data_IF_047732848136
#
_entry.id   IF_047732848136
#
_cell.length_a   1.000
_cell.length_b   1.000
_cell.length_c   1.000
_cell.angle_alpha   90.00
_cell.angle_beta   90.00
_cell.angle_gamma   90.00
#
_symmetry.space_group_name_H-M   'P 1'
#
loop_
_entity.id
_entity.type
_entity.pdbx_description
1 polymer ?
#
# COMPACT_ATOMS: atom_id res chain seq x y z
N UNK A 1 -19.58 -55.52 -13.01
CA UNK A 1 -19.97 -54.02 -11.85
C UNK A 1 -18.44 -53.94 -11.14
N UNK A 2 -18.70 -52.50 -11.20
CA UNK A 2 -17.53 -51.93 -10.74
C UNK A 2 -17.53 -51.58 -9.23
N UNK A 3 -16.96 -51.80 -8.53
CA UNK A 3 -17.25 -51.42 -6.77
C UNK A 3 -16.78 -50.01 -6.58
N UNK A 4 -17.60 -48.98 -6.41
CA UNK A 4 -17.38 -47.58 -5.78
C UNK A 4 -16.67 -47.81 -4.42
N UNK A 5 -15.19 -47.35 -4.68
CA UNK A 5 -14.53 -46.93 -3.24
C UNK A 5 -14.72 -45.30 -3.58
N UNK A 6 -15.35 -45.03 -2.82
CA UNK A 6 -15.48 -43.85 -2.18
C UNK A 6 -15.36 -43.70 -1.06
N UNK A 7 -14.07 -43.54 -0.95
CA UNK A 7 -12.92 -42.99 0.48
C UNK A 7 -13.58 -41.96 1.07
N UNK A 8 -14.18 -41.17 1.89
CA UNK A 8 -14.78 -40.08 2.78
C UNK A 8 -13.09 -38.97 2.88
N UNK A 9 -13.80 -37.60 2.10
CA UNK A 9 -12.20 -36.79 1.99
C UNK A 9 -12.68 -36.50 3.78
N UNK A 10 -11.02 -37.19 4.54
CA UNK A 10 -11.05 -36.58 5.94
C UNK A 10 -11.43 -35.51 6.65
N UNK A 11 -12.30 -35.20 7.14
CA UNK A 11 -12.73 -33.88 7.69
C UNK A 11 -11.40 -32.96 8.24
N UNK A 12 -11.27 -31.87 8.06
CA UNK A 12 -9.99 -30.86 8.31
C UNK A 12 -10.79 -31.04 10.38
N UNK A 13 -9.27 -29.94 10.63
CA UNK A 13 -9.64 -29.94 12.59
C UNK A 13 -10.07 -28.57 12.16
N UNK A 14 -11.86 -28.44 12.37
CA UNK A 14 -12.63 -27.37 12.75
C UNK A 14 -12.33 -27.26 14.18
N UNK A 15 -12.18 -26.04 14.54
CA UNK A 15 -11.82 -26.30 15.89
C UNK A 15 -13.55 -26.05 16.63
N UNK A 16 -14.32 -27.10 16.94
CA UNK A 16 -15.81 -26.75 17.59
C UNK A 16 -16.26 -25.55 17.72
N UNK A 17 -16.68 -25.01 17.34
CA UNK A 17 -17.78 -23.94 18.18
C UNK A 17 -18.82 -24.90 18.48
N UNK A 18 -19.46 -25.04 19.81
CA UNK A 18 -20.56 -25.66 20.10
C UNK A 18 -22.18 -25.13 20.01
N UNK A 19 -21.96 -23.87 19.07
CA UNK A 19 -22.90 -23.01 18.55
C UNK A 19 -22.39 -23.05 16.55
N UNK A 20 -23.97 -23.17 16.51
CA UNK A 20 -24.05 -23.27 14.78
C UNK A 20 -23.72 -21.52 14.20
N UNK A 21 -22.79 -21.13 14.37
CA UNK A 21 -22.44 -19.74 13.96
C UNK A 21 -20.80 -20.24 13.74
N UNK A 22 -20.51 -20.41 12.61
CA UNK A 22 -18.70 -20.37 12.29
C UNK A 22 -18.11 -19.13 13.50
N UNK A 23 -17.18 -19.85 14.09
CA UNK A 23 -16.28 -18.65 14.90
C UNK A 23 -15.37 -17.89 13.70
N UNK A 24 -14.97 -17.02 14.10
CA UNK A 24 -13.56 -16.61 13.30
C UNK A 24 -12.42 -16.48 14.79
N UNK A 25 -11.22 -16.60 13.65
CA UNK A 25 -11.26 -17.13 12.29
C UNK A 25 -10.93 -17.77 11.88
N UNK A 26 -11.51 -18.15 10.25
CA UNK A 26 -11.44 -19.55 9.84
C UNK A 26 -10.17 -19.51 8.40
N UNK A 27 -9.54 -20.49 9.00
CA UNK A 27 -7.89 -21.19 8.28
C UNK A 27 -8.33 -22.24 7.46
N UNK A 28 -7.47 -21.75 6.18
CA UNK A 28 -7.36 -22.49 5.08
C UNK A 28 -6.37 -22.51 4.64
N UNK A 29 -5.99 -23.78 3.86
CA UNK A 29 -4.63 -23.89 2.95
C UNK A 29 -4.75 -24.10 1.26
N UNK A 30 -4.43 -23.72 0.61
CA UNK A 30 -4.52 -23.75 -0.55
C UNK A 30 -4.07 -24.66 -1.45
N UNK A 31 -3.95 -26.05 -1.95
CA UNK A 31 -3.04 -26.56 -2.84
C UNK A 31 -2.03 -26.18 -3.40
N UNK A 32 -1.60 -24.78 -3.49
CA UNK A 32 -0.40 -24.19 -4.01
C UNK A 32 0.10 -23.69 -2.77
N UNK A 33 0.23 -23.91 -1.62
CA UNK A 33 0.67 -23.35 -0.31
C UNK A 33 0.12 -22.20 -0.12
N UNK A 34 -0.83 -21.90 -0.44
CA UNK A 34 -1.43 -20.19 0.42
C UNK A 34 -2.27 -20.37 1.53
N UNK A 35 -2.23 -19.57 2.24
CA UNK A 35 -2.62 -19.55 3.46
C UNK A 35 -3.43 -18.57 3.26
N UNK A 36 -4.53 -18.86 3.46
CA UNK A 36 -6.16 -17.82 3.55
C UNK A 36 -6.68 -17.66 5.43
N UNK A 37 -6.77 -16.39 5.96
CA UNK A 37 -7.24 -16.15 6.68
C UNK A 37 -8.73 -15.69 6.83
N UNK A 38 -9.53 -15.91 7.01
CA UNK A 38 -10.79 -15.06 6.87
C UNK A 38 -10.97 -14.68 8.25
N UNK A 39 -11.23 -13.81 8.71
CA UNK A 39 -11.66 -12.64 9.71
C UNK A 39 -12.89 -12.00 9.66
N UNK A 40 -13.46 -11.50 10.95
CA UNK A 40 -14.83 -10.98 10.75
C UNK A 40 -15.10 -9.76 10.01
N UNK A 41 -15.77 -8.95 10.23
CA UNK A 41 -16.17 -8.21 9.16
C UNK A 41 -15.34 -7.74 7.58
N UNK A 42 -15.35 -9.00 7.10
CA UNK A 42 -15.15 -9.33 6.02
C UNK A 42 -13.55 -8.94 4.97
N UNK A 43 -12.87 -9.06 6.16
CA UNK A 43 -11.47 -9.30 5.92
C UNK A 43 -10.91 -10.00 5.86
N UNK A 44 -10.15 -10.92 4.57
CA UNK A 44 -9.74 -12.03 4.26
C UNK A 44 -8.00 -11.52 4.34
N UNK A 45 -6.94 -12.00 4.35
CA UNK A 45 -5.54 -12.02 4.76
C UNK A 45 -5.18 -13.45 3.82
N UNK A 46 -4.76 -13.27 2.81
CA UNK A 46 -3.61 -14.26 2.20
C UNK A 46 -2.19 -14.37 2.28
N UNK A 47 -1.56 -15.21 2.77
CA UNK A 47 -0.15 -15.47 2.87
C UNK A 47 0.84 -16.72 2.07
N UNK A 48 1.97 -16.45 2.15
CA UNK A 48 2.65 -17.58 1.53
C UNK A 48 3.85 -17.69 2.69
N UNK A 49 4.37 -18.71 2.18
CA UNK A 49 5.66 -19.48 2.88
C UNK A 49 7.02 -18.46 3.35
N UNK A 50 7.44 -17.24 2.16
CA UNK A 50 7.92 -16.63 2.07
C UNK A 50 7.58 -14.83 2.83
N UNK A 51 6.41 -15.05 3.69
CA UNK A 51 5.88 -13.62 4.10
C UNK A 51 5.40 -12.61 3.11
N UNK A 52 5.03 -12.82 1.85
CA UNK A 52 4.14 -12.19 1.15
C UNK A 52 2.75 -12.14 1.96
N UNK A 53 2.25 -10.99 2.14
CA UNK A 53 0.92 -10.56 2.45
C UNK A 53 -0.20 -10.16 1.72
N UNK A 54 -1.12 -10.43 1.27
CA UNK A 54 -2.39 -9.58 0.94
C UNK A 54 -3.28 -9.29 2.00
N UNK A 55 -3.59 -8.31 2.04
CA UNK A 55 -5.32 -7.83 2.72
C UNK A 55 -6.32 -7.49 2.14
N UNK A 56 -7.54 -8.15 2.06
CA UNK A 56 -8.56 -7.66 0.83
C UNK A 56 -10.13 -7.84 1.85
N UNK A 57 -10.53 -6.71 1.56
CA UNK A 57 -12.09 -6.11 2.20
C UNK A 57 -12.73 -6.21 1.04
N UNK A 58 -13.64 -7.07 0.26
CA UNK A 58 -14.62 -7.27 -0.97
C UNK A 58 -15.12 -5.76 -1.01
N UNK A 59 -15.22 -5.37 -2.20
CA UNK A 59 -15.53 -4.24 -2.34
C UNK A 59 -15.37 -3.33 -1.94
N UNK A 60 -14.76 -2.92 -0.88
CA UNK A 60 -13.90 -1.98 -0.36
C UNK A 60 -12.28 -1.35 -0.90
N UNK A 61 -11.16 -2.55 -0.19
CA UNK A 61 -10.22 -2.32 -0.77
C UNK A 61 -9.34 -3.64 -0.83
N UNK A 62 -8.03 -3.51 -1.17
CA UNK A 62 -7.17 -4.67 -1.37
C UNK A 62 -5.50 -3.72 -1.18
N UNK A 63 -4.64 -4.41 -0.68
CA UNK A 63 -3.69 -3.92 -0.03
C UNK A 63 -2.47 -5.46 -0.42
N UNK A 64 -1.29 -5.27 -0.60
CA UNK A 64 -0.13 -6.27 -0.86
C UNK A 64 1.08 -5.67 -0.38
N UNK A 65 1.64 -6.30 0.01
CA UNK A 65 3.17 -6.53 -0.26
C UNK A 65 3.88 -7.53 0.20
N UNK A 66 5.00 -7.93 -0.83
CA UNK A 66 6.01 -8.95 -0.56
C UNK A 66 6.60 -8.89 0.57
N UNK A 67 7.65 -10.41 0.98
CA UNK A 67 8.14 -10.83 1.98
C UNK A 67 9.57 -9.70 2.02
N UNK A 68 9.96 -9.40 1.33
CA UNK A 68 10.98 -8.37 1.51
C UNK A 68 10.45 -6.63 1.39
N UNK A 69 9.67 -6.39 0.90
CA UNK A 69 8.73 -5.33 1.31
C UNK A 69 9.72 -4.13 0.01
N UNK A 70 9.67 -5.02 -1.15
CA UNK A 70 10.58 -4.07 -1.99
C UNK A 70 9.14 -4.27 -3.62
N UNK A 71 8.40 -4.85 -3.07
CA UNK A 71 6.93 -4.71 -3.80
C UNK A 71 5.76 -4.50 -2.80
N UNK A 72 4.70 -3.21 -3.05
CA UNK A 72 3.82 -3.39 -2.48
C UNK A 72 3.08 -2.52 -3.26
N UNK A 73 1.51 -2.88 -2.79
CA UNK A 73 0.28 -2.01 -3.60
C UNK A 73 -0.80 -1.52 -2.87
N UNK A 74 -1.64 -0.71 -3.15
CA UNK A 74 -3.20 -0.30 -2.48
C UNK A 74 -3.62 -0.17 -3.56
N UNK A 75 -4.91 -0.88 -3.84
CA UNK A 75 -6.56 -0.63 -4.29
C UNK A 75 -7.28 -0.46 -3.68
N UNK A 76 -8.12 0.89 -4.13
CA UNK A 76 -9.13 1.52 -2.93
C UNK A 76 -9.90 1.97 -4.04
N UNK A 77 -11.08 2.35 -3.38
CA UNK A 77 -12.05 3.14 -5.14
C UNK A 77 -11.53 4.24 -5.23
N UNK A 78 -10.88 4.94 -3.97
CA UNK A 78 -10.11 6.35 -4.26
C UNK A 78 -8.94 6.86 -4.39
N UNK A 79 -8.36 5.58 -4.59
CA UNK A 79 -6.91 5.13 -5.15
C UNK A 79 -6.18 4.26 -5.24
N UNK A 80 -5.04 4.46 -6.54
CA UNK A 80 -4.56 2.87 -6.87
C UNK A 80 -3.31 3.13 -7.11
N UNK A 81 -2.61 2.46 -5.79
CA UNK A 81 -1.11 2.97 -5.65
C UNK A 81 -0.04 1.62 -5.61
N UNK A 82 0.49 1.82 -6.58
CA UNK A 82 1.83 0.38 -6.64
C UNK A 82 3.28 0.56 -6.61
N UNK A 83 3.99 0.02 -5.98
CA UNK A 83 5.55 0.48 -5.77
C UNK A 83 6.10 -0.84 -6.32
N UNK A 84 6.72 -0.65 -6.91
CA UNK A 84 7.93 -1.72 -7.51
C UNK A 84 9.08 -0.91 -8.44
N UNK A 85 9.81 -2.20 -8.57
CA UNK A 85 11.39 -1.47 -9.17
C UNK A 85 11.96 -0.18 -8.59
N UNK A 86 11.98 -0.03 -7.27
CA UNK A 86 12.21 1.85 -6.79
C UNK A 86 11.03 2.85 -7.60
N UNK A 87 9.61 2.21 -8.41
CA UNK A 87 8.89 3.51 -8.83
C UNK A 87 7.73 3.25 -7.86
N UNK A 88 7.05 4.47 -7.95
CA UNK A 88 6.16 4.60 -7.53
C UNK A 88 4.72 5.06 -8.27
N UNK A 89 3.95 4.24 -8.94
CA UNK A 89 3.48 4.91 -9.80
C UNK A 89 1.35 4.66 -8.91
N UNK A 90 0.31 5.98 -9.29
CA UNK A 90 -0.44 6.43 -8.34
C UNK A 90 -1.39 6.92 -9.24
N UNK A 91 -2.70 6.83 -8.95
CA UNK A 91 -3.99 7.27 -9.86
C UNK A 91 -5.27 7.58 -8.78
N UNK A 92 -5.00 8.84 -8.43
CA UNK A 92 -5.83 9.05 -7.48
C UNK A 92 -7.77 9.13 -8.04
N UNK A 93 -8.31 8.72 -7.62
CA UNK A 93 -9.56 9.01 -8.30
C UNK A 93 -10.84 9.87 -7.69
N UNK A 94 -11.30 11.12 -7.28
CA UNK A 94 -11.56 11.59 -6.56
C UNK A 94 -13.24 11.94 -7.24
N UNK A 95 -14.27 11.88 -6.49
CA UNK A 95 -15.84 11.78 -6.96
C UNK A 95 -16.04 13.58 -7.51
N UNK A 96 -16.57 13.32 -8.80
CA UNK A 96 -16.91 14.53 -9.13
C UNK A 96 -15.14 15.10 -9.59
N UNK A 97 -14.27 14.65 -9.62
CA UNK A 97 -13.46 15.43 -10.25
C UNK A 97 -12.42 14.75 -11.64
N UNK A 98 -11.32 15.33 -12.04
CA UNK A 98 -10.73 14.17 -12.78
C UNK A 98 -9.57 13.86 -11.81
N UNK A 99 -8.55 12.93 -12.40
CA UNK A 99 -7.93 11.62 -11.89
C UNK A 99 -6.36 12.31 -11.79
N UNK A 100 -6.14 12.11 -10.76
CA UNK A 100 -4.60 12.72 -10.11
C UNK A 100 -3.79 11.50 -10.29
N UNK A 101 -2.79 11.83 -11.17
CA UNK A 101 -1.65 10.69 -11.46
C UNK A 101 -0.49 11.34 -11.13
N UNK A 102 0.37 10.42 -10.48
CA UNK A 102 1.56 10.86 -10.00
C UNK A 102 2.19 9.67 -10.19
N UNK A 103 3.76 9.82 -10.41
CA UNK A 103 4.97 8.64 -10.43
C UNK A 103 6.24 9.18 -9.94
N UNK A 104 6.68 8.64 -8.76
CA UNK A 104 8.35 9.63 -7.88
C UNK A 104 9.06 7.88 -8.50
N UNK A 105 10.13 8.24 -9.10
CA UNK A 105 11.16 7.74 -9.79
C UNK A 105 12.38 8.35 -9.03
N UNK A 106 13.22 8.15 -9.79
CA UNK A 106 14.66 8.88 -9.48
C UNK A 106 14.92 10.20 -9.64
N UNK A 107 14.78 10.26 -10.99
CA UNK A 107 14.84 11.77 -11.15
C UNK A 107 14.05 12.65 -11.01
N UNK A 108 12.46 12.57 -10.05
CA UNK A 108 11.94 12.98 -9.36
C UNK A 108 10.38 12.84 -9.46
N UNK A 109 9.58 13.86 -8.95
CA UNK A 109 8.22 13.21 -9.41
C UNK A 109 7.48 14.02 -10.36
N UNK A 110 6.87 12.66 -11.41
CA UNK A 110 6.25 13.47 -12.43
C UNK A 110 4.44 13.30 -12.05
N UNK A 111 3.75 14.75 -11.99
CA UNK A 111 2.29 14.27 -11.73
C UNK A 111 1.41 15.25 -12.78
N UNK A 112 0.06 14.97 -12.75
CA UNK A 112 -0.56 15.47 -13.37
C UNK A 112 -1.88 15.28 -13.20
N UNK A 113 -3.29 15.52 -13.80
CA UNK A 113 -4.40 15.82 -14.11
C UNK A 113 -5.35 14.96 -15.29
N UNK A 114 -6.12 13.93 -15.53
CA UNK A 114 -6.79 13.54 -16.64
C UNK A 114 -6.89 14.62 -17.17
N UNK A 115 -7.57 15.52 -17.13
CA UNK A 115 -8.02 16.46 -17.94
C UNK A 115 -6.76 17.47 -18.77
N UNK A 116 -5.70 17.40 -18.15
CA UNK A 116 -4.61 18.00 -18.88
C UNK A 116 -3.59 17.52 -19.71
N UNK A 117 -3.33 17.91 -20.43
CA UNK A 117 -2.17 18.23 -22.15
C UNK A 117 -0.85 18.12 -21.53
N UNK A 118 -0.19 18.47 -20.52
CA UNK A 118 1.10 18.53 -19.64
C UNK A 118 1.09 17.41 -18.11
N UNK A 119 2.30 17.36 -17.93
CA UNK A 119 2.91 16.86 -16.87
C UNK A 119 3.25 17.91 -16.27
N UNK A 120 3.63 17.82 -15.07
CA UNK A 120 4.60 18.52 -14.21
C UNK A 120 5.88 17.72 -13.69
N UNK A 121 6.91 17.96 -13.95
CA UNK A 121 8.27 17.82 -13.55
C UNK A 121 8.90 18.03 -12.13
N UNK A 122 8.77 17.67 -10.92
CA UNK A 122 9.29 18.65 -9.46
C UNK A 122 10.42 17.26 -9.55
N UNK A 123 11.63 17.78 -9.66
CA UNK A 123 13.21 17.16 -9.53
C UNK A 123 13.99 18.19 -8.68
N UNK A 124 14.86 17.77 -8.03
CA UNK A 124 16.10 18.66 -7.45
C UNK A 124 16.92 19.30 -7.68
N UNK A 125 17.01 19.01 -8.95
CA UNK A 125 17.75 19.71 -9.93
C UNK A 125 17.17 21.11 -10.26
N UNK A 126 15.33 21.15 -10.32
CA UNK A 126 15.03 23.02 -10.81
C UNK A 126 14.84 23.40 -9.61
N UNK A 127 14.52 24.85 -9.77
CA UNK A 127 13.74 26.07 -8.94
C UNK A 127 12.38 26.04 -8.96
N UNK A 128 11.77 24.63 -9.43
CA UNK A 128 10.38 24.52 -9.79
C UNK A 128 9.87 23.50 -10.61
N UNK A 129 8.18 23.22 -10.64
CA UNK A 129 8.23 21.98 -11.39
C UNK A 129 8.18 22.37 -12.91
N UNK A 130 8.69 21.79 -13.83
CA UNK A 130 8.81 22.27 -15.37
C UNK A 130 7.71 21.09 -15.75
N UNK A 131 7.39 21.65 -16.80
CA UNK A 131 5.74 21.32 -17.57
C UNK A 131 6.49 20.26 -18.95
N UNK A 132 6.24 19.46 -19.01
CA UNK A 132 6.17 18.43 -20.31
C UNK A 132 5.09 17.72 -20.78
N UNK A 133 5.07 18.14 -21.83
CA UNK A 133 4.26 17.17 -23.20
C UNK A 133 3.42 15.90 -22.81
N UNK A 134 2.60 15.81 -22.27
CA UNK A 134 1.95 14.25 -22.75
C UNK A 134 2.06 13.56 -24.00
N UNK A 135 2.25 14.42 -25.05
CA UNK A 135 2.33 13.85 -26.24
C UNK A 135 3.84 13.31 -26.48
N UNK A 136 4.63 13.39 -26.00
CA UNK A 136 6.12 12.94 -25.42
C UNK A 136 6.56 11.87 -24.62
N UNK A 137 5.32 11.33 -23.90
CA UNK A 137 5.48 10.89 -22.16
C UNK A 137 3.90 9.96 -22.53
N UNK A 138 4.50 8.71 -22.24
CA UNK A 138 3.19 7.55 -22.10
C UNK A 138 3.42 7.63 -20.52
N UNK A 139 2.39 8.36 -20.20
CA UNK A 139 1.92 8.41 -18.52
C UNK A 139 0.57 7.18 -18.51
N UNK A 140 0.27 6.79 -19.34
CA UNK A 140 -0.80 5.44 -19.79
C UNK A 140 -0.47 4.56 -17.91
N UNK A 141 -1.24 5.03 -17.14
CA UNK A 141 -1.74 3.98 -15.57
C UNK A 141 -3.22 3.31 -15.99
N UNK A 142 -3.55 3.16 -17.22
CA UNK A 142 -4.25 1.67 -17.57
C UNK A 142 -4.16 0.68 -16.79
N UNK A 143 -2.74 -0.13 -16.30
CA UNK A 143 -2.80 -1.13 -15.93
C UNK A 143 -3.04 -1.02 -14.50
N UNK A 144 -3.60 0.12 -13.77
CA UNK A 144 -3.60 0.29 -12.33
C UNK A 144 -5.39 0.13 -12.18
N UNK A 145 -5.75 -0.06 -13.45
CA UNK A 145 -7.64 -0.10 -13.77
C UNK A 145 -7.97 -1.90 -13.23
N UNK A 146 -6.88 -2.84 -13.63
CA UNK A 146 -6.78 -4.20 -12.76
C UNK A 146 -6.67 -4.41 -11.86
N UNK A 147 -6.85 -5.62 -11.24
CA UNK A 147 -6.33 -6.18 -9.73
C UNK A 147 -5.45 -6.34 -10.14
N UNK A 148 -4.13 -5.64 -9.72
CA UNK A 148 -2.96 -5.72 -10.05
C UNK A 148 -2.37 -6.72 -8.34
N UNK A 149 -3.25 -6.19 -7.44
CA UNK A 149 -3.10 -6.30 -6.36
C UNK A 149 -2.54 -8.33 -6.14
N UNK A 150 -3.21 -9.09 -6.58
CA UNK A 150 -3.50 -10.58 -6.94
C UNK A 150 -2.50 -10.76 -7.90
N UNK A 151 -2.30 -10.22 -9.11
CA UNK A 151 -1.24 -10.25 -9.83
C UNK A 151 0.25 -10.13 -9.27
N UNK A 152 0.47 -9.44 -8.20
CA UNK A 152 1.41 -8.76 -7.97
C UNK A 152 1.66 -9.79 -6.64
N UNK A 153 0.58 -10.71 -6.10
CA UNK A 153 0.94 -11.46 -4.85
C UNK A 153 1.27 -12.65 -5.47
N UNK A 154 0.97 -13.65 -6.60
CA UNK A 154 1.43 -14.73 -7.65
C UNK A 154 2.62 -14.37 -8.18
N UNK A 155 3.21 -13.24 -8.70
CA UNK A 155 4.36 -12.70 -8.73
C UNK A 155 5.64 -12.65 -7.91
N UNK A 156 5.23 -12.18 -6.47
CA UNK A 156 6.65 -12.63 -5.78
C UNK A 156 6.41 -13.09 -4.38
N UNK A 157 5.00 -14.18 -4.58
CA UNK A 157 4.55 -15.30 -3.71
C UNK A 157 5.60 -16.24 -4.11
N UNK A 158 6.44 -17.12 -2.59
CA UNK A 158 6.44 -18.33 -2.98
C UNK A 158 5.12 -19.66 -3.09
N UNK A 159 4.72 -20.05 -3.88
CA UNK A 159 3.47 -20.48 -4.13
C UNK A 159 3.86 -21.94 -5.20
N UNK A 160 2.76 -22.70 -4.71
CA UNK A 160 3.13 -24.05 -5.89
C UNK A 160 2.44 -25.54 -4.96
N UNK A 161 2.67 -26.74 -5.07
CA UNK A 161 2.15 -27.88 -5.12
C UNK A 161 2.99 -28.18 -3.63
N UNK A 162 4.34 -28.06 -4.10
CA UNK A 162 5.40 -28.35 -2.85
C UNK A 162 5.69 -27.17 -1.51
N UNK A 163 5.09 -26.30 -1.46
CA UNK A 163 4.72 -25.24 -0.41
C UNK A 163 3.83 -25.62 -0.10
N UNK A 164 2.74 -26.55 0.01
CA UNK A 164 1.80 -26.87 0.64
C UNK A 164 1.64 -27.54 1.96
N UNK A 165 2.76 -28.66 2.26
CA UNK A 165 2.97 -29.05 3.01
C UNK A 165 3.59 -28.08 4.10
N UNK A 166 4.72 -27.31 4.12
CA UNK A 166 5.25 -26.44 4.90
C UNK A 166 4.08 -25.24 5.40
N UNK A 167 3.12 -24.87 4.52
CA UNK A 167 1.97 -24.28 4.72
C UNK A 167 0.79 -24.94 5.64
N UNK A 168 1.04 -25.69 5.40
CA UNK A 168 0.14 -26.89 6.52
C UNK A 168 0.97 -26.49 8.16
N UNK A 169 1.98 -26.91 7.79
CA UNK A 169 2.74 -26.89 9.07
C UNK A 169 3.16 -25.40 9.91
N UNK A 170 3.18 -24.62 8.71
CA UNK A 170 3.08 -23.28 9.80
C UNK A 170 2.00 -22.88 10.50
N UNK A 171 0.20 -23.02 9.39
CA UNK A 171 -0.74 -23.12 10.44
C UNK A 171 -0.84 -24.32 11.17
N UNK A 172 -0.43 -24.64 11.60
CA UNK A 172 -0.27 -26.43 13.06
C UNK A 172 0.27 -25.33 14.29
N UNK A 173 1.24 -24.77 13.77
CA UNK A 173 2.35 -24.07 14.72
C UNK A 173 1.82 -22.41 14.73
N UNK A 174 1.07 -21.96 14.15
CA UNK A 174 0.23 -21.09 14.48
C UNK A 174 -0.65 -20.92 16.24
N UNK A 175 -1.06 -19.81 16.41
CA UNK A 175 -1.21 -19.66 17.87
C UNK A 175 -2.82 -18.24 17.76
N UNK A 176 -4.07 -18.09 18.18
CA UNK A 176 -4.89 -16.90 18.20
C UNK A 176 -5.09 -17.37 19.56
N UNK A 177 -5.79 -16.56 20.03
CA UNK A 177 -6.46 -16.18 21.45
C UNK A 177 -7.17 -14.51 20.95
N UNK A 178 -8.41 -14.74 22.04
CA UNK A 178 -9.12 -13.45 21.60
C UNK A 178 -9.09 -12.96 23.39
N UNK A 179 -8.67 -11.65 23.18
CA UNK A 179 -8.73 -10.92 24.72
C UNK A 179 -10.21 -10.78 25.00
N UNK A 180 -10.12 -10.52 26.65
CA UNK A 180 -11.56 -10.36 27.49
C UNK A 180 -12.13 -9.00 26.40
N UNK A 181 -10.97 -8.09 26.11
CA UNK A 181 -11.96 -6.92 25.36
C UNK A 181 -12.58 -7.06 23.86
N UNK A 182 -12.22 -8.38 23.27
CA UNK A 182 -12.87 -8.82 22.29
C UNK A 182 -11.82 -8.39 21.17
N UNK A 183 -10.40 -8.57 21.24
CA UNK A 183 -9.75 -8.47 20.76
C UNK A 183 -9.12 -9.79 20.16
N UNK A 184 -8.91 -10.08 18.31
CA UNK A 184 -8.45 -11.19 18.19
C UNK A 184 -7.41 -10.41 17.97
N UNK A 185 -5.80 -11.74 18.53
CA UNK A 185 -4.83 -11.21 18.39
C UNK A 185 -3.95 -13.36 17.63
N UNK A 186 -3.78 -12.94 16.63
CA UNK A 186 -3.23 -14.29 15.91
C UNK A 186 -1.69 -14.22 15.86
N UNK A 187 -0.72 -15.54 15.89
CA UNK A 187 0.49 -15.05 15.40
C UNK A 187 0.90 -16.33 14.45
N UNK A 188 1.42 -16.42 13.03
CA UNK A 188 1.23 -17.13 12.32
C UNK A 188 2.73 -16.87 11.15
N UNK A 189 3.47 -17.45 10.80
CA UNK A 189 4.70 -17.20 10.47
C UNK A 189 5.47 -16.10 10.59
N UNK A 190 5.30 -15.88 11.91
CA UNK A 190 6.13 -15.07 12.88
C UNK A 190 5.43 -13.47 12.05
N UNK A 191 4.08 -13.24 11.51
CA UNK A 191 3.36 -12.04 11.30
C UNK A 191 2.14 -12.45 12.21
N UNK A 192 1.67 -11.43 13.07
CA UNK A 192 1.22 -10.99 14.04
C UNK A 192 -0.34 -10.25 13.43
N UNK A 193 -1.10 -11.05 13.33
CA UNK A 193 -2.55 -10.23 12.94
C UNK A 193 -3.31 -9.90 14.39
N UNK A 194 -3.96 -8.49 14.30
CA UNK A 194 -4.78 -7.97 15.26
C UNK A 194 -5.56 -7.44 14.86
N UNK A 195 -7.41 -7.93 15.15
CA UNK A 195 -8.29 -7.51 14.65
C UNK A 195 -9.26 -7.05 15.95
N UNK A 196 -9.85 -5.75 15.88
CA UNK A 196 -10.37 -5.45 17.02
C UNK A 196 -12.24 -5.53 16.73
N UNK A 197 -13.35 -5.30 17.67
CA UNK A 197 -14.50 -5.44 17.76
C UNK A 197 -15.21 -4.77 16.36
N UNK A 198 -14.68 -4.12 15.95
CA UNK A 198 -15.38 -3.04 15.12
C UNK A 198 -14.75 -3.34 13.93
N UNK A 199 -13.96 -3.92 13.87
CA UNK A 199 -12.82 -4.88 12.55
C UNK A 199 -11.80 -4.19 11.65
N UNK A 200 -11.19 -3.27 12.69
CA UNK A 200 -9.54 -2.44 12.69
C UNK A 200 -9.08 -3.91 12.71
N UNK A 201 -7.99 -3.95 11.72
CA UNK A 201 -7.30 -4.83 11.31
C UNK A 201 -5.96 -4.06 11.29
N UNK A 202 -4.87 -4.71 11.79
CA UNK A 202 -3.38 -4.60 11.88
C UNK A 202 -2.77 -5.90 11.46
N UNK A 203 -1.97 -6.27 10.73
CA UNK A 203 -1.07 -7.44 9.94
C UNK A 203 0.06 -6.33 10.38
N UNK A 204 1.34 -6.83 11.06
CA UNK A 204 2.33 -6.69 11.33
C UNK A 204 3.01 -7.73 11.21
N UNK A 205 3.97 -7.61 10.04
CA UNK A 205 4.95 -8.63 9.60
C UNK A 205 6.60 -7.66 9.39
N UNK A 206 7.18 -7.47 10.67
CA UNK A 206 7.83 -6.10 10.86
C UNK A 206 9.17 -6.25 9.88
N UNK A 207 9.58 -5.54 9.39
CA UNK A 207 9.47 -4.29 9.88
C UNK A 207 8.15 -3.55 8.90
N UNK A 208 7.78 -4.24 8.15
CA UNK A 208 6.45 -4.22 7.67
C UNK A 208 4.84 -4.61 8.20
N UNK A 209 3.96 -2.93 7.69
CA UNK A 209 2.81 -3.32 8.35
C UNK A 209 1.86 -2.81 7.90
N UNK A 210 0.77 -3.57 7.48
CA UNK A 210 -0.91 -3.29 6.61
C UNK A 210 -2.02 -2.83 8.19
N UNK A 211 -2.23 -1.51 7.82
CA UNK A 211 -3.31 -1.30 8.80
C UNK A 211 -4.63 -0.77 7.39
N UNK A 212 -5.86 -1.68 8.52
CA UNK A 212 -6.83 -1.03 7.22
C UNK A 212 -8.01 -1.21 8.59
N UNK A 213 -9.52 -0.46 7.86
CA UNK A 213 -10.40 -0.18 8.33
C UNK A 213 -11.32 -0.11 7.56
N UNK A 214 -12.47 -1.93 7.86
CA UNK A 214 -13.51 -1.62 6.79
C UNK A 214 -14.62 -0.42 6.81
N UNK A 215 -14.71 -0.32 8.49
CA UNK A 215 -15.54 0.98 8.24
C UNK A 215 -15.25 2.55 7.94
N UNK A 216 -14.28 2.65 8.07
CA UNK A 216 -13.80 3.68 7.96
C UNK A 216 -13.08 3.76 5.99
N UNK A 217 -13.46 2.58 5.23
CA UNK A 217 -13.07 2.20 4.43
C UNK A 217 -11.52 2.57 4.43
N UNK A 218 -10.62 2.64 4.91
CA UNK A 218 -8.90 3.01 5.29
C UNK A 218 -8.33 1.54 5.00
N UNK A 219 -6.75 1.84 4.64
CA UNK A 219 -5.77 1.19 4.36
C UNK A 219 -4.45 1.79 4.49
N UNK A 220 -3.28 1.44 4.87
CA UNK A 220 -2.03 1.67 5.07
C UNK A 220 -1.25 0.93 4.84
N UNK A 221 -0.37 1.28 4.17
CA UNK A 221 1.13 -0.25 4.06
C UNK A 221 2.31 0.64 4.10
N UNK A 222 3.05 0.49 5.41
CA UNK A 222 4.24 0.57 5.20
C UNK A 222 5.33 -0.36 5.19
N UNK A 223 6.72 -0.42 4.89
CA UNK A 223 7.33 -1.09 4.61
C UNK A 223 8.82 -0.31 4.83
N UNK A 224 10.04 -0.53 4.82
CA UNK A 224 11.27 0.14 5.02
C UNK A 224 11.22 0.89 3.61
N UNK A 225 10.90 0.69 2.71
CA UNK A 225 11.22 1.24 1.08
C UNK A 225 9.47 2.93 0.99
N UNK A 226 8.65 2.10 1.40
CA UNK A 226 7.50 2.87 1.44
C UNK A 226 6.30 3.16 2.38
N UNK A 227 5.81 4.34 2.54
CA UNK A 227 4.68 4.46 3.02
C UNK A 227 3.27 4.91 2.58
N UNK A 228 2.49 4.34 2.43
CA UNK A 228 1.43 4.71 1.45
C UNK A 228 0.17 4.49 2.40
N UNK A 229 -0.90 5.34 1.80
CA UNK A 229 -2.50 5.15 2.39
C UNK A 229 -3.44 6.04 1.64
N UNK A 230 -4.74 5.31 2.09
CA UNK A 230 -6.17 5.60 1.45
C UNK A 230 -6.65 5.86 3.26
N UNK A 231 -6.83 7.47 3.31
CA UNK A 231 -7.61 8.08 4.93
C UNK A 231 -8.78 8.06 4.58
N UNK A 232 -9.51 8.42 5.47
CA UNK A 232 -11.42 8.71 5.30
C UNK A 232 -10.95 10.75 4.66
N UNK A 233 -12.40 10.74 4.42
CA UNK A 233 -12.07 12.41 3.87
C UNK A 233 -12.08 12.47 1.98
N UNK A 234 -11.39 11.31 1.38
CA UNK A 234 -10.90 11.01 0.16
C UNK A 234 -9.66 11.75 0.06
N UNK A 235 -8.63 11.60 1.33
CA UNK A 235 -7.27 11.12 1.58
C UNK A 235 -6.66 10.91 1.12
N UNK A 236 -5.37 11.21 0.31
CA UNK A 236 -4.83 9.75 0.38
C UNK A 236 -3.15 10.10 0.00
N UNK A 237 -2.42 9.64 0.33
CA UNK A 237 -0.61 9.80 0.66
C UNK A 237 0.34 8.69 -0.09
N UNK A 238 1.44 8.84 -0.69
CA UNK A 238 2.42 8.01 -0.69
C UNK A 238 3.55 8.76 -0.27
N UNK A 239 4.79 8.36 0.22
CA UNK A 239 6.32 8.49 0.73
C UNK A 239 6.60 7.62 0.44
N UNK A 240 7.91 7.71 -0.33
CA UNK A 240 9.24 7.01 -0.73
C UNK A 240 10.24 8.06 -0.42
N UNK A 241 10.89 7.35 0.80
CA UNK A 241 12.63 7.99 0.92
C UNK A 241 11.63 9.76 1.32
N UNK A 242 12.44 10.64 0.75
CA UNK A 242 12.04 12.34 1.12
C UNK A 242 11.22 12.25 0.39
N UNK A 243 10.38 11.91 -1.00
CA UNK A 243 9.72 12.08 -2.10
C UNK A 243 8.35 12.06 -1.78
N UNK A 244 7.38 12.60 -1.71
CA UNK A 244 5.88 12.33 -1.55
C UNK A 244 5.10 13.10 -2.33
N UNK A 245 3.85 12.27 -2.31
CA UNK A 245 2.81 13.16 -2.80
C UNK A 245 1.32 12.96 -1.95
N UNK A 246 0.90 13.77 -1.86
CA UNK A 246 -0.46 14.07 -0.76
C UNK A 246 -1.64 14.37 -1.89
N UNK A 247 -3.07 13.96 -1.43
CA UNK A 247 -3.73 14.19 -2.73
C UNK A 247 -5.20 14.29 -1.47
N UNK A 248 -6.00 15.20 -1.78
CA UNK A 248 -7.46 15.90 -1.34
C UNK A 248 -8.03 16.32 -1.78
N UNK A 249 -9.54 16.99 -1.68
CA UNK A 249 -10.76 17.12 -2.45
C UNK A 249 -10.39 18.67 -3.91
N UNK A 250 -9.54 19.11 -2.79
CA UNK A 250 -8.59 20.77 -2.87
C UNK A 250 -7.88 20.10 -3.83
N UNK A 251 -6.87 19.39 -4.20
CA UNK A 251 -6.06 19.18 -5.18
C UNK A 251 -4.88 17.90 -4.99
N UNK A 252 -3.25 18.69 -5.19
CA UNK A 252 -2.39 17.83 -4.85
C UNK A 252 -1.34 18.48 -4.25
N UNK A 253 -0.79 17.81 -3.34
CA UNK A 253 0.66 18.76 -2.79
C UNK A 253 2.12 17.42 -3.41
N UNK A 254 2.85 17.88 -3.57
CA UNK A 254 3.99 17.01 -4.45
C UNK A 254 5.47 17.50 -3.47
N UNK A 255 6.11 16.78 -2.91
CA UNK A 255 7.20 17.31 -2.40
C UNK A 255 8.66 16.59 -3.01
N UNK A 256 9.75 16.36 -3.16
CA UNK A 256 10.88 15.77 -3.47
C UNK A 256 12.30 15.90 -2.42
N UNK A 257 11.78 16.74 -1.31
CA UNK A 257 12.44 16.47 -0.19
C UNK A 257 12.95 18.15 -0.09
N UNK A 258 13.50 18.74 -1.46
CA UNK A 258 14.24 19.80 -1.50
C UNK A 258 12.60 21.01 -1.78
N UNK A 259 12.08 20.68 -2.77
CA UNK A 259 10.95 21.64 -3.13
C UNK A 259 9.34 21.26 -2.49
N UNK A 260 8.92 22.07 -2.30
CA UNK A 260 7.36 21.53 -2.36
C UNK A 260 6.38 22.22 -3.67
N UNK A 261 5.84 21.50 -4.25
CA UNK A 261 4.74 22.37 -5.58
C UNK A 261 3.14 21.64 -5.21
N UNK A 262 1.99 22.45 -4.98
CA UNK A 262 0.92 22.21 -5.03
C UNK A 262 0.18 22.55 -6.46
N UNK A 263 -0.88 21.36 -6.74
CA UNK A 263 -1.28 21.45 -7.93
C UNK A 263 -2.73 21.78 -7.23
N UNK A 264 -4.09 22.75 -7.18
CA UNK A 264 -5.21 22.85 -7.31
C UNK A 264 -5.88 21.96 -8.20
N UNK A 265 -7.13 21.57 -7.92
CA UNK A 265 -8.19 20.68 -8.53
C UNK A 265 -8.49 20.92 -9.93
N UNK A 266 -8.46 22.44 -10.54
CA UNK A 266 -8.26 23.07 -11.84
C UNK A 266 -7.11 22.41 -12.56
N UNK A 267 -5.94 21.86 -11.75
CA UNK A 267 -5.05 22.03 -12.69
C UNK A 267 -3.31 22.44 -12.54
N UNK A 268 -4.14 23.90 -12.14
CA UNK A 268 -2.93 25.18 -11.72
C UNK A 268 -1.90 24.65 -10.25
N UNK A 269 -0.89 25.31 -10.82
CA UNK A 269 -0.15 25.36 -10.01
C UNK A 269 -0.11 26.69 -9.14
N UNK A 270 -0.47 26.41 -7.76
CA UNK A 270 -0.68 27.49 -6.96
C UNK A 270 0.82 27.83 -6.39
N UNK A 271 1.58 27.14 -5.44
CA UNK A 271 3.15 27.36 -4.99
C UNK A 271 4.10 26.56 -5.08
N UNK A 272 5.26 26.71 -5.62
CA UNK A 272 6.17 26.41 -5.51
C UNK A 272 7.35 26.82 -4.66
N UNK A 273 7.47 26.48 -3.40
CA UNK A 273 8.59 27.31 -2.63
C UNK A 273 9.76 26.31 -2.58
N UNK A 274 11.11 26.69 -2.86
CA UNK A 274 12.39 26.42 -2.81
C UNK A 274 12.78 25.78 -1.77
N UNK A 275 12.84 26.45 -0.57
CA UNK A 275 12.93 26.74 1.09
C UNK A 275 12.09 27.24 2.35
N UNK A 276 11.70 26.03 3.02
CA UNK A 276 11.12 26.03 4.15
C UNK A 276 9.86 25.05 4.65
N UNK A 277 10.01 24.65 5.26
CA UNK A 277 9.10 24.00 6.32
C UNK A 277 7.43 24.40 5.94
N UNK A 278 6.79 23.67 5.40
CA UNK A 278 5.19 23.72 5.60
C UNK A 278 4.52 23.00 6.57
N UNK A 279 4.18 23.87 7.64
CA UNK A 279 2.73 23.79 8.21
C UNK A 279 2.01 23.14 7.64
N UNK A 280 1.49 21.62 7.79
CA UNK A 280 0.25 21.35 7.98
C UNK A 280 -0.32 22.14 8.55
N UNK A 281 -1.66 22.28 8.48
CA UNK A 281 -2.40 23.20 8.76
C UNK A 281 -3.12 22.52 9.89
N UNK A 282 -2.86 22.55 11.15
CA UNK A 282 -3.24 22.06 12.12
C UNK A 282 -4.78 23.05 12.35
N UNK A 283 -5.80 21.91 12.58
CA UNK A 283 -7.04 23.06 12.91
C UNK A 283 -6.76 24.05 13.77
N UNK A 284 -7.92 25.00 13.68
CA UNK A 284 -7.94 26.48 14.44
C UNK A 284 -7.85 26.54 15.92
N UNK A 285 -7.09 25.25 16.89
CA UNK A 285 -7.68 24.80 18.17
C UNK A 285 -6.02 24.89 18.76
N UNK A 286 -4.57 24.66 18.02
CA UNK A 286 -3.53 24.26 18.53
C UNK A 286 -2.96 25.66 19.18
N UNK A 287 -2.55 25.55 20.55
CA UNK A 287 -1.86 26.44 21.17
C UNK A 287 -0.16 26.46 21.40
N UNK A 288 0.38 27.54 21.27
CA UNK A 288 1.73 27.62 21.30
C UNK A 288 2.78 26.73 22.16
N UNK A 289 2.17 26.21 23.25
CA UNK A 289 2.89 25.29 24.06
C UNK A 289 3.42 24.25 23.25
N UNK A 290 2.81 23.92 22.41
CA UNK A 290 2.85 22.61 21.92
C UNK A 290 4.33 22.74 20.62
N UNK A 291 4.32 23.71 20.44
CA UNK A 291 5.60 23.60 19.15
C UNK A 291 7.13 23.34 19.68
N UNK A 292 7.15 23.61 21.04
CA UNK A 292 8.97 23.68 21.30
C UNK A 292 9.78 22.31 22.02
N UNK A 293 8.48 21.05 21.89
CA UNK A 293 8.95 19.80 22.91
C UNK A 293 9.73 18.97 21.43
N UNK A 294 9.48 18.94 20.17
CA UNK A 294 9.19 18.37 18.95
C UNK A 294 10.86 18.04 18.40
N UNK A 295 12.13 18.75 18.03
CA UNK A 295 13.16 18.64 17.26
C UNK A 295 14.30 18.31 18.36
N UNK A 296 15.12 17.19 17.24
CA UNK A 296 16.89 17.73 17.81
C UNK A 296 17.17 18.11 16.60
N UNK A 297 18.34 18.62 16.73
CA UNK A 297 18.93 19.54 15.90
C UNK A 297 20.33 18.40 15.55
N UNK A 298 20.46 18.83 14.09
CA UNK A 298 21.77 18.31 13.42
C UNK A 298 21.99 19.10 12.23
N UNK A 299 23.07 19.11 11.97
CA UNK A 299 23.98 19.88 10.69
C UNK A 299 23.96 19.44 9.46
N UNK A 300 24.13 19.57 8.20
CA UNK A 300 24.42 18.94 7.05
C UNK A 300 25.52 19.18 6.65
N UNK A 301 26.02 17.40 6.18
CA UNK A 301 27.08 17.42 5.85
C UNK A 301 27.35 17.61 3.76
N UNK A 302 28.12 18.27 3.73
CA UNK A 302 28.24 18.32 1.98
C UNK A 302 28.56 17.26 1.31
N UNK A 303 28.32 16.62 0.06
CA UNK A 303 29.35 16.28 -1.29
C UNK A 303 28.68 16.57 -2.24
N UNK A 304 29.45 17.02 -3.24
CA UNK A 304 29.28 16.86 -4.65
C UNK A 304 29.96 15.64 -5.24
N UNK A 305 29.25 15.21 -6.79
CA UNK A 305 29.85 15.08 -7.81
C UNK A 305 28.80 15.03 -8.65
N UNK A 306 28.75 15.78 -9.91
CA UNK A 306 28.36 15.45 -11.01
C UNK A 306 29.15 14.07 -12.15
N UNK A 307 27.95 13.59 -12.80
CA UNK A 307 28.88 12.61 -13.54
C UNK A 307 27.29 12.64 -14.73
N UNK A 308 27.92 12.95 -16.29
CA UNK A 308 26.70 12.85 -16.97
C UNK A 308 26.28 11.87 -17.94
N UNK A 309 24.87 11.79 -17.87
CA UNK A 309 23.70 10.97 -18.83
C UNK A 309 24.21 10.40 -20.01
N UNK A 310 24.12 9.28 -19.93
CA UNK A 310 23.61 8.54 -21.31
C UNK A 310 22.47 7.32 -21.48
N UNK A 311 21.65 7.07 -22.20
CA UNK A 311 20.67 5.89 -22.15
C UNK A 311 20.27 5.09 -21.42
N UNK A 312 18.93 5.23 -21.54
CA UNK A 312 17.66 4.14 -20.70
C UNK A 312 17.01 3.34 -22.57
N UNK A 313 16.61 2.45 -22.27
CA UNK A 313 15.71 1.67 -23.09
C UNK A 313 16.28 0.21 -23.43
N UNK A 314 16.51 -1.06 -22.74
CA UNK A 314 16.19 -2.31 -23.33
C UNK A 314 15.33 -3.24 -22.57
N UNK A 315 14.44 -3.06 -22.66
CA UNK A 315 13.41 -4.44 -22.34
C UNK A 315 12.51 -4.40 -23.62
N UNK A 316 12.37 -6.12 -24.15
CA UNK A 316 11.34 -6.94 -24.38
C UNK A 316 12.00 -8.01 -25.35
N UNK A 317 12.00 -9.38 -25.10
CA UNK A 317 12.56 -10.57 -25.11
C UNK A 317 12.69 -11.30 -24.00
N UNK A 318 12.11 -12.32 -23.70
CA UNK A 318 10.84 -13.19 -24.35
C UNK A 318 9.58 -13.63 -23.73
#
# INVERSE_FOLDING_TARGET
>A
MPTDDSSPLASLPSFQSTENRASYPLLYVSQAGMISILLAHGIVIEMSNDRCVRVVCHGKFAAFMSGRGAASCIMHKKARMLYTNDMVYTKFSVPASSDRLAIIGNEGILFTMSHLNEAFLLSSHSKGPSAISLRSLDFSCGYLDCDFSIRLFYHEAQTGIECAITSKQIVREGSYNRRPDGMLVMRINGIMVRQRGNGDTMVDARPRIIKCSPSLCSVQVCSPHINMGVQENEKAYVKQDVKSVHVSPSGMVVSDGHCTTSMDHFGRIVRSNSNLYMYVALPESATVEDLLTSMPIEPPIVSDRHVPFRKCFELVGD
#
